data_IF_431011004137
#
_entry.id   IF_431011004137
#
_cell.length_a   1.000
_cell.length_b   1.000
_cell.length_c   1.000
_cell.angle_alpha   90.00
_cell.angle_beta   90.00
_cell.angle_gamma   90.00
#
_symmetry.space_group_name_H-M   'P 1'
#
loop_
_entity.id
_entity.type
_entity.pdbx_description
1 polymer ?
#
# COMPACT_ATOMS: atom_id res chain seq x y z
N UNK A 1 -23.92 18.99 -33.93
CA UNK A 1 -24.20 17.24 -34.43
C UNK A 1 -24.85 17.26 -33.33
N UNK A 2 -26.18 16.62 -33.75
CA UNK A 2 -27.12 15.59 -32.67
C UNK A 2 -26.36 14.82 -32.00
N UNK A 3 -26.26 14.71 -30.64
CA UNK A 3 -26.33 13.69 -29.92
C UNK A 3 -27.15 12.28 -30.22
N UNK A 4 -26.51 11.33 -29.91
CA UNK A 4 -27.45 9.99 -30.32
C UNK A 4 -28.27 9.79 -28.83
N UNK A 5 -30.07 9.89 -28.88
CA UNK A 5 -30.59 9.23 -27.75
C UNK A 5 -29.75 8.25 -27.04
N UNK A 6 -29.71 8.50 -25.63
CA UNK A 6 -29.20 7.68 -24.36
C UNK A 6 -29.45 6.12 -24.87
N UNK A 7 -28.55 5.45 -24.56
CA UNK A 7 -28.52 3.79 -24.70
C UNK A 7 -28.64 3.47 -26.36
N UNK A 8 -28.25 4.08 -26.97
CA UNK A 8 -28.29 3.61 -28.92
C UNK A 8 -26.82 3.52 -28.59
N UNK A 9 -25.78 4.16 -28.50
CA UNK A 9 -24.59 4.34 -28.89
C UNK A 9 -23.72 3.66 -27.42
N UNK A 10 -24.32 3.79 -26.19
CA UNK A 10 -23.54 3.81 -25.02
C UNK A 10 -24.16 5.04 -24.34
N UNK A 11 -23.51 4.92 -23.04
CA UNK A 11 -24.08 6.55 -22.01
C UNK A 11 -22.90 7.42 -22.03
N UNK A 12 -23.17 9.09 -22.25
CA UNK A 12 -22.26 10.31 -22.01
C UNK A 12 -21.60 10.19 -20.92
N UNK A 13 -20.34 10.44 -20.59
CA UNK A 13 -19.97 10.62 -19.43
C UNK A 13 -18.95 11.86 -19.58
N UNK A 14 -18.95 12.41 -18.31
CA UNK A 14 -17.59 13.51 -18.01
C UNK A 14 -17.04 13.27 -16.82
N UNK A 15 -15.66 13.54 -16.59
CA UNK A 15 -14.93 13.19 -15.71
C UNK A 15 -13.81 14.54 -15.43
N UNK A 16 -13.08 14.36 -14.18
CA UNK A 16 -12.15 15.60 -14.18
C UNK A 16 -11.04 15.05 -13.96
N UNK A 17 -9.70 14.91 -14.82
CA UNK A 17 -8.61 14.74 -14.54
C UNK A 17 -7.17 15.74 -14.02
N UNK A 18 -6.62 15.06 -13.58
CA UNK A 18 -5.07 15.93 -13.69
C UNK A 18 -4.42 16.29 -15.10
N UNK A 19 -3.49 17.77 -15.60
CA UNK A 19 -3.02 17.07 -16.69
C UNK A 19 -1.83 15.85 -16.94
N UNK A 20 -1.81 14.91 -17.97
CA UNK A 20 -0.61 14.09 -17.65
C UNK A 20 -2.06 12.60 -18.59
N UNK A 21 -1.02 11.65 -19.25
CA UNK A 21 -1.56 10.35 -19.59
C UNK A 21 -2.51 9.70 -18.38
N UNK A 22 -3.55 9.03 -19.28
CA UNK A 22 -4.63 8.32 -18.02
C UNK A 22 -5.07 7.16 -18.96
N UNK A 23 -5.66 6.35 -18.24
CA UNK A 23 -7.05 5.38 -18.82
C UNK A 23 -8.40 6.10 -18.03
N UNK A 24 -9.08 5.26 -18.43
CA UNK A 24 -10.54 5.86 -17.94
C UNK A 24 -11.23 4.69 -18.35
N UNK A 25 -11.89 3.64 -17.37
CA UNK A 25 -12.48 2.60 -16.94
C UNK A 25 -13.56 2.87 -16.63
N UNK A 26 -14.84 2.21 -17.10
CA UNK A 26 -16.09 2.00 -16.24
C UNK A 26 -16.37 0.60 -15.94
N UNK A 27 -16.91 0.17 -15.21
CA UNK A 27 -18.09 -1.19 -15.22
C UNK A 27 -19.49 -1.19 -15.02
N UNK A 28 -19.62 -2.02 -15.56
CA UNK A 28 -21.52 -2.42 -15.65
C UNK A 28 -22.02 -3.93 -15.11
N UNK A 29 -22.87 -3.64 -14.23
CA UNK A 29 -23.17 -5.03 -13.63
C UNK A 29 -24.91 -4.84 -13.09
N UNK A 30 -25.18 -6.18 -12.20
CA UNK A 30 -26.48 -5.71 -11.35
C UNK A 30 -25.94 -4.75 -10.33
N UNK A 31 -27.14 -4.25 -9.63
CA UNK A 31 -26.81 -3.65 -8.65
C UNK A 31 -28.51 -3.86 -7.79
N UNK A 32 -27.86 -4.65 -6.55
CA UNK A 32 -29.08 -5.43 -5.89
C UNK A 32 -29.54 -3.72 -5.07
N UNK A 33 -30.72 -3.01 -5.25
CA UNK A 33 -31.37 -1.75 -4.55
C UNK A 33 -32.04 -1.86 -3.28
N UNK A 34 -31.82 -2.75 -2.72
CA UNK A 34 -32.65 -3.06 -1.60
C UNK A 34 -31.15 -3.49 -0.57
N UNK A 35 -30.08 -3.96 -0.85
CA UNK A 35 -28.57 -4.49 -0.35
C UNK A 35 -27.77 -3.60 -0.68
N UNK A 36 -27.71 -3.07 -1.68
CA UNK A 36 -26.65 -2.17 -2.36
C UNK A 36 -25.64 -3.07 -2.99
N UNK A 37 -25.84 -3.90 -2.85
CA UNK A 37 -24.95 -5.17 -3.50
C UNK A 37 -24.65 -5.30 -4.69
N UNK A 38 -23.61 -5.00 -5.37
CA UNK A 38 -22.79 -4.58 -7.10
C UNK A 38 -22.33 -5.70 -7.26
N UNK A 39 -23.10 -6.81 -8.28
CA UNK A 39 -22.34 -8.18 -8.91
C UNK A 39 -21.38 -6.89 -10.04
N UNK A 40 -20.24 -6.80 -10.67
CA UNK A 40 -19.95 -6.09 -11.64
C UNK A 40 -19.54 -7.61 -12.86
N UNK A 41 -20.18 -7.49 -14.44
CA UNK A 41 -20.04 -8.61 -15.27
C UNK A 41 -19.02 -8.18 -16.22
N UNK A 42 -18.97 -6.91 -16.32
CA UNK A 42 -17.96 -6.01 -17.44
C UNK A 42 -17.58 -5.11 -17.18
N UNK A 43 -16.48 -4.74 -17.72
CA UNK A 43 -15.51 -3.78 -17.85
C UNK A 43 -15.21 -3.19 -19.37
N UNK A 44 -15.11 -1.67 -19.27
CA UNK A 44 -14.92 -1.22 -20.70
C UNK A 44 -13.61 -0.24 -20.05
N UNK A 45 -12.46 -0.23 -20.95
CA UNK A 45 -11.18 0.69 -20.90
C UNK A 45 -10.72 1.65 -21.68
N UNK A 46 -10.78 2.44 -21.79
CA UNK A 46 -10.05 3.64 -23.02
C UNK A 46 -8.49 4.07 -22.64
N UNK A 47 -7.82 3.75 -22.80
CA UNK A 47 -6.66 4.14 -23.09
C UNK A 47 -6.03 5.19 -23.63
N UNK A 48 -4.46 5.35 -23.13
CA UNK A 48 -4.00 6.17 -23.65
C UNK A 48 -4.77 7.78 -23.80
N UNK A 49 -5.54 7.87 -22.75
CA UNK A 49 -6.00 9.48 -22.76
C UNK A 49 -5.08 10.55 -22.48
N UNK A 50 -4.83 11.01 -23.09
CA UNK A 50 -3.55 12.62 -23.06
C UNK A 50 -4.38 13.88 -22.87
N UNK A 51 -4.06 14.62 -21.51
CA UNK A 51 -4.99 15.58 -21.06
C UNK A 51 -4.06 16.98 -20.90
N UNK A 52 -4.07 17.56 -21.61
CA UNK A 52 -2.90 18.94 -20.78
C UNK A 52 -3.90 20.03 -19.79
N UNK A 53 -3.25 20.79 -19.48
CA UNK A 53 -3.89 21.76 -18.34
C UNK A 53 -5.25 22.61 -19.19
N UNK A 54 -6.28 22.57 -18.28
CA UNK A 54 -7.65 23.44 -18.87
C UNK A 54 -8.02 22.89 -20.62
N UNK A 55 -7.24 21.54 -20.94
CA UNK A 55 -7.93 21.01 -21.90
C UNK A 55 -9.21 20.19 -21.79
N UNK A 56 -10.15 20.03 -22.76
CA UNK A 56 -11.02 18.82 -22.55
C UNK A 56 -10.75 18.15 -23.90
N UNK A 57 -10.59 16.58 -23.43
CA UNK A 57 -10.92 16.07 -24.50
C UNK A 57 -11.90 15.21 -24.61
N UNK A 58 -12.41 15.29 -26.21
CA UNK A 58 -13.99 14.42 -26.27
C UNK A 58 -13.52 13.24 -27.36
N UNK A 59 -14.71 12.80 -27.53
CA UNK A 59 -15.00 11.74 -28.03
C UNK A 59 -14.18 10.19 -27.54
N UNK A 60 -13.66 10.46 -26.48
CA UNK A 60 -13.53 8.99 -25.73
C UNK A 60 -14.39 8.61 -25.69
N UNK A 61 -13.94 7.17 -26.51
CA UNK A 61 -15.07 5.98 -26.64
C UNK A 61 -14.76 4.72 -25.37
N UNK A 62 -15.35 4.21 -25.07
CA UNK A 62 -15.13 2.83 -23.97
C UNK A 62 -16.06 1.99 -24.77
N UNK A 63 -15.39 0.63 -24.60
CA UNK A 63 -16.07 -0.53 -25.26
C UNK A 63 -15.96 -1.42 -24.14
N UNK A 64 -17.41 -1.37 -23.70
CA UNK A 64 -17.94 -2.45 -22.54
C UNK A 64 -17.76 -4.13 -23.13
N UNK A 65 -16.72 -4.41 -23.16
CA UNK A 65 -16.28 -5.46 -23.92
C UNK A 65 -14.96 -6.65 -23.22
N UNK A 66 -14.51 -6.03 -22.08
CA UNK A 66 -13.55 -7.17 -21.36
C UNK A 66 -14.99 -7.86 -19.98
N UNK A 67 -15.05 -8.77 -20.25
CA UNK A 67 -15.66 -10.04 -19.17
C UNK A 67 -14.75 -9.95 -17.72
N UNK A 68 -15.82 -9.99 -16.35
CA UNK A 68 -15.81 -9.97 -15.17
C UNK A 68 -15.82 -11.35 -14.88
N UNK A 69 -15.05 -12.59 -15.73
CA UNK A 69 -15.34 -13.84 -15.06
C UNK A 69 -14.63 -14.43 -14.10
N UNK A 70 -13.29 -13.66 -14.45
CA UNK A 70 -12.12 -14.39 -13.56
C UNK A 70 -12.03 -14.14 -11.87
N UNK A 71 -11.12 -14.77 -11.55
CA UNK A 71 -10.68 -14.46 -10.19
C UNK A 71 -8.91 -14.54 -9.50
N UNK A 72 -8.95 -14.13 -8.53
CA UNK A 72 -7.69 -13.90 -8.18
C UNK A 72 -7.64 -14.32 -6.83
N UNK A 73 -6.90 -15.54 -6.35
CA UNK A 73 -6.88 -16.32 -4.79
C UNK A 73 -5.24 -15.80 -4.29
N UNK A 74 -5.49 -14.63 -3.38
CA UNK A 74 -4.18 -14.29 -2.50
C UNK A 74 -3.97 -14.88 -1.51
N UNK A 75 -2.63 -16.21 -0.90
CA UNK A 75 -2.39 -16.62 -0.36
C UNK A 75 -1.12 -15.79 0.66
N UNK A 76 -1.41 -15.48 1.72
CA UNK A 76 -0.51 -14.97 2.68
C UNK A 76 0.59 -16.17 3.56
N UNK A 77 1.86 -16.32 2.64
CA UNK A 77 2.80 -17.18 3.53
C UNK A 77 3.78 -16.48 4.40
N UNK A 78 4.49 -17.44 5.29
CA UNK A 78 5.90 -16.84 6.76
C UNK A 78 5.64 -15.61 6.88
N UNK A 79 4.08 -15.30 7.37
CA UNK A 79 3.65 -14.16 8.01
C UNK A 79 3.97 -13.93 9.90
N UNK A 80 4.99 -12.85 9.90
CA UNK A 80 5.44 -13.01 11.36
C UNK A 80 4.35 -13.09 12.33
N UNK A 81 4.93 -13.60 13.46
CA UNK A 81 3.56 -13.84 14.81
C UNK A 81 3.31 -12.67 15.00
N UNK A 82 2.02 -12.18 15.44
CA UNK A 82 1.63 -10.96 16.07
C UNK A 82 1.66 -11.12 17.70
N UNK A 83 2.76 -9.56 17.92
CA UNK A 83 2.99 -8.84 19.68
C UNK A 83 1.55 -8.99 19.93
N UNK A 84 2.01 -8.71 21.43
CA UNK A 84 0.80 -8.14 22.58
C UNK A 84 -0.23 -6.83 21.95
N UNK A 85 0.49 -6.24 21.33
CA UNK A 85 -0.47 -4.81 21.10
C UNK A 85 -0.73 -5.01 19.27
N UNK A 86 -0.50 -6.27 18.84
CA UNK A 86 -0.69 -6.26 17.37
C UNK A 86 0.42 -7.07 16.36
N UNK A 87 0.25 -6.89 15.38
CA UNK A 87 -0.74 -6.77 14.28
C UNK A 87 -1.88 -7.60 14.57
N UNK A 88 -3.23 -7.48 14.05
CA UNK A 88 -4.63 -8.44 14.32
C UNK A 88 -5.32 -8.54 13.16
N UNK A 89 -5.02 -8.07 11.91
CA UNK A 89 -5.70 -8.47 11.08
C UNK A 89 -4.77 -8.40 9.96
N UNK A 90 -5.44 -8.93 8.17
CA UNK A 90 -4.52 -8.33 7.26
C UNK A 90 -6.02 -7.72 6.77
N UNK A 91 -5.19 -6.61 5.83
CA UNK A 91 -5.88 -5.80 4.72
C UNK A 91 -5.41 -5.78 3.59
N UNK A 92 -5.78 -6.46 2.60
CA UNK A 92 -5.55 -7.02 1.33
C UNK A 92 -5.81 -6.34 0.12
N UNK A 93 -5.17 -5.83 -0.66
CA UNK A 93 -5.61 -5.12 -2.16
C UNK A 93 -5.31 -5.81 -3.73
N UNK A 94 -6.38 -5.87 -4.42
CA UNK A 94 -4.99 -6.11 -5.54
C UNK A 94 -5.84 -5.15 -6.83
N UNK A 95 -4.71 -4.52 -7.65
CA UNK A 95 -5.79 -3.51 -8.52
C UNK A 95 -4.93 -4.00 -9.41
N UNK A 96 -5.75 -3.31 -10.70
CA UNK A 96 -4.56 -3.39 -11.99
C UNK A 96 -3.91 -2.21 -12.25
N UNK A 97 -2.61 -2.70 -12.63
CA UNK A 97 -1.13 -1.50 -13.09
C UNK A 97 -1.26 -1.31 -14.19
N UNK A 98 -0.99 -0.52 -14.70
CA UNK A 98 -1.31 0.36 -16.03
C UNK A 98 -0.17 1.13 -16.52
N UNK A 99 1.06 1.16 -15.35
CA UNK A 99 2.07 2.13 -15.56
C UNK A 99 1.73 3.35 -15.27
N UNK A 100 2.51 4.04 -16.41
CA UNK A 100 2.12 5.39 -16.78
C UNK A 100 0.78 5.87 -16.89
N UNK A 101 0.14 5.10 -16.94
CA UNK A 101 -1.52 5.48 -16.99
C UNK A 101 -1.79 5.85 -15.56
N UNK A 102 -1.64 4.95 -14.79
CA UNK A 102 -2.20 4.59 -13.38
C UNK A 102 -2.86 2.95 -13.04
N UNK A 103 -3.65 3.56 -12.03
CA UNK A 103 -3.99 2.01 -11.13
C UNK A 103 -5.05 2.29 -11.25
N UNK A 104 -6.16 1.40 -11.95
CA UNK A 104 -7.22 0.66 -12.06
C UNK A 104 -7.63 0.07 -10.49
N UNK A 105 -8.10 0.96 -9.71
CA UNK A 105 -9.01 0.85 -8.67
C UNK A 105 -10.28 0.70 -8.50
N UNK A 106 -10.58 -0.43 -8.72
CA UNK A 106 -12.11 -0.66 -9.05
C UNK A 106 -13.50 -0.72 -7.76
N UNK A 107 -14.38 0.15 -8.11
CA UNK A 107 -15.22 0.65 -7.09
C UNK A 107 -16.87 0.31 -7.28
N UNK A 108 -17.32 0.07 -5.92
CA UNK A 108 -18.88 -0.37 -6.19
C UNK A 108 -19.67 1.31 -6.59
N UNK A 109 -21.20 1.31 -7.03
CA UNK A 109 -21.39 2.50 -6.91
C UNK A 109 -21.65 3.66 -6.21
N UNK A 110 -21.23 2.84 -4.67
CA UNK A 110 -21.79 4.23 -3.65
C UNK A 110 -19.80 4.31 -3.53
N UNK A 111 -18.75 4.13 -3.96
CA UNK A 111 -17.53 4.26 -4.43
C UNK A 111 -16.99 3.88 -3.20
N UNK A 112 -17.13 2.53 -2.90
CA UNK A 112 -16.45 1.10 -1.59
C UNK A 112 -15.47 0.63 -2.47
N UNK A 113 -14.27 0.19 -2.04
CA UNK A 113 -13.55 -0.52 -3.34
C UNK A 113 -13.85 -1.96 -3.10
N UNK A 114 -14.09 -2.72 -4.36
CA UNK A 114 -14.06 -4.09 -4.89
C UNK A 114 -13.40 -5.01 -4.17
N UNK A 115 -11.74 -4.49 -4.53
CA UNK A 115 -10.92 -5.41 -4.57
C UNK A 115 -10.33 -5.41 -3.12
N UNK A 116 -10.87 -5.26 -2.13
CA UNK A 116 -10.36 -5.27 -0.46
C UNK A 116 -10.86 -5.99 0.17
N UNK A 117 -10.14 -6.61 0.50
CA UNK A 117 -10.26 -7.89 1.70
C UNK A 117 -9.73 -7.44 3.50
N UNK A 118 -10.99 -7.40 4.30
CA UNK A 118 -9.98 -6.73 5.74
C UNK A 118 -10.59 -7.88 6.81
N UNK A 119 -9.57 -8.69 6.90
CA UNK A 119 -9.73 -10.23 7.71
C UNK A 119 -8.85 -10.22 8.95
N UNK A 120 -9.05 -10.55 10.11
CA UNK A 120 -8.50 -11.42 10.95
C UNK A 120 -7.84 -12.53 10.62
N UNK A 121 -7.98 -13.62 9.75
CA UNK A 121 -7.18 -14.65 9.52
C UNK A 121 -7.06 -14.79 7.93
N UNK A 122 -6.14 -15.46 8.34
CA UNK A 122 -5.36 -15.73 6.79
C UNK A 122 -5.18 -16.99 6.42
N UNK A 123 -5.78 -18.21 7.32
CA UNK A 123 -5.55 -19.73 6.78
C UNK A 123 -5.96 -20.33 5.51
N UNK A 124 -6.83 -19.35 5.00
CA UNK A 124 -7.42 -19.70 3.37
C UNK A 124 -7.32 -18.37 3.14
N UNK A 125 -6.58 -18.75 0.95
CA UNK A 125 -6.79 -17.72 0.17
C UNK A 125 -7.62 -16.42 0.82
N UNK A 126 -7.10 -15.04 0.36
CA UNK A 126 -8.29 -14.26 0.68
C UNK A 126 -8.74 -14.33 -1.27
N UNK A 127 -9.83 -14.48 -1.77
CA UNK A 127 -10.51 -14.30 -3.17
C UNK A 127 -10.88 -13.06 -3.29
N UNK A 128 -10.44 -12.68 -4.36
CA UNK A 128 -11.32 -11.70 -5.49
C UNK A 128 -11.88 -11.98 -6.55
N UNK A 129 -13.40 -11.43 -6.55
CA UNK A 129 -14.23 -12.18 -7.60
C UNK A 129 -14.01 -11.41 -8.75
N UNK A 130 -14.63 -11.67 -9.50
CA UNK A 130 -14.94 -10.85 -11.03
C UNK A 130 -13.61 -9.89 -11.50
N UNK A 131 -12.62 -11.26 -11.63
CA UNK A 131 -11.49 -10.23 -12.20
C UNK A 131 -11.60 -9.94 -13.51
N UNK A 132 -10.79 -8.98 -14.29
CA UNK A 132 -10.67 -9.45 -15.68
C UNK A 132 -9.14 -9.71 -15.78
N UNK A 133 -9.39 -10.71 -17.47
CA UNK A 133 -8.45 -10.92 -17.83
C UNK A 133 -7.46 -10.00 -18.27
N UNK A 134 -6.33 -10.09 -18.23
CA UNK A 134 -5.50 -9.49 -18.62
C UNK A 134 -4.69 -9.49 -20.52
N UNK A 135 -5.88 -8.77 -20.81
CA UNK A 135 -6.32 -8.80 -22.55
C UNK A 135 -6.24 -7.34 -23.07
N UNK A 136 -6.09 -7.53 -24.50
CA UNK A 136 -6.76 -6.49 -24.96
C UNK A 136 -5.73 -5.37 -24.73
N UNK A 137 -7.28 -4.42 -24.15
CA UNK A 137 -7.09 -3.09 -23.67
C UNK A 137 -6.31 -2.97 -22.39
N UNK A 138 -5.94 -4.33 -21.89
CA UNK A 138 -5.44 -4.42 -20.69
C UNK A 138 -4.15 -5.82 -20.76
N UNK A 139 -3.50 -5.53 -22.31
CA UNK A 139 -2.20 -6.59 -22.37
C UNK A 139 -1.00 -6.51 -21.91
N UNK A 140 -1.01 -4.91 -21.21
CA UNK A 140 0.30 -4.65 -20.85
C UNK A 140 0.00 -4.29 -19.03
N UNK A 141 -0.99 -4.55 -18.87
CA UNK A 141 -1.24 -4.22 -17.33
C UNK A 141 -0.45 -5.63 -16.58
N UNK A 142 -0.37 -5.70 -15.60
CA UNK A 142 -0.30 -6.22 -14.28
C UNK A 142 -1.21 -5.97 -13.03
N UNK A 143 -1.07 -7.06 -11.99
CA UNK A 143 -1.76 -6.92 -11.18
C UNK A 143 -0.66 -6.44 -10.16
N UNK A 144 -1.09 -5.59 -8.97
CA UNK A 144 -0.70 -5.08 -7.89
C UNK A 144 -1.57 -5.38 -7.15
N UNK A 145 -0.88 -6.17 -5.99
CA UNK A 145 -0.95 -7.05 -4.89
C UNK A 145 -0.57 -6.06 -3.68
N UNK A 146 -1.50 -5.42 -2.81
CA UNK A 146 -0.79 -4.57 -1.32
C UNK A 146 -1.34 -5.28 -0.09
N UNK A 147 -0.69 -6.29 0.47
CA UNK A 147 -1.02 -7.10 1.59
C UNK A 147 -0.52 -6.48 2.89
N UNK A 148 -1.26 -5.98 3.68
CA UNK A 148 -0.81 -5.39 5.27
C UNK A 148 -1.28 -6.61 6.06
N UNK A 149 -0.87 -7.04 7.13
CA UNK A 149 -0.71 -6.99 8.92
C UNK A 149 -0.63 -5.99 9.71
N UNK A 150 -2.14 -5.63 9.91
CA UNK A 150 -1.88 -4.26 10.59
C UNK A 150 -2.57 -4.32 12.14
N UNK A 151 -2.44 -3.64 13.03
CA UNK A 151 -3.67 -3.21 14.28
C UNK A 151 -4.64 -2.31 14.29
N UNK A 152 -5.54 -3.29 14.70
CA UNK A 152 -7.29 -2.51 14.68
C UNK A 152 -7.70 -2.53 12.89
N UNK A 153 -9.08 -2.41 13.17
CA UNK A 153 -9.70 -1.89 11.88
C UNK A 153 -9.24 -0.86 10.97
N UNK A 154 -8.73 0.15 11.27
CA UNK A 154 -8.08 1.64 10.78
C UNK A 154 -6.54 1.26 10.29
N UNK A 155 -5.78 0.06 10.82
CA UNK A 155 -4.83 0.10 9.61
C UNK A 155 -3.69 0.42 10.33
N UNK A 156 -3.50 0.55 12.06
CA UNK A 156 -2.48 1.54 12.84
C UNK A 156 -1.46 0.60 12.85
N UNK A 157 -0.24 1.21 13.24
CA UNK A 157 1.04 0.18 13.80
C UNK A 157 0.37 -0.35 15.55
N UNK A 158 1.56 -1.26 15.61
CA UNK A 158 2.13 -2.38 14.91
C UNK A 158 1.76 -2.33 13.28
N UNK A 159 2.56 -2.70 12.30
CA UNK A 159 2.32 -3.15 11.28
C UNK A 159 3.22 -4.13 10.64
N UNK A 160 3.41 -4.74 9.33
CA UNK A 160 4.20 -5.29 8.73
C UNK A 160 3.05 -5.44 7.01
N UNK A 161 3.93 -4.66 6.00
CA UNK A 161 3.54 -4.95 4.70
C UNK A 161 4.34 -5.39 3.92
N UNK A 162 3.56 -5.67 2.58
CA UNK A 162 4.37 -6.16 1.66
C UNK A 162 3.47 -6.15 0.16
N UNK A 163 4.64 -5.60 -0.33
CA UNK A 163 3.80 -5.46 -2.10
C UNK A 163 4.33 -6.82 -3.17
N UNK A 164 3.69 -7.09 -3.93
CA UNK A 164 3.83 -8.29 -4.72
C UNK A 164 3.38 -7.04 -6.41
N UNK A 165 3.78 -7.17 -7.07
CA UNK A 165 3.94 -6.59 -8.74
C UNK A 165 3.93 -6.99 -9.54
N UNK A 166 3.54 -6.99 -11.12
CA UNK A 166 4.11 -7.43 -11.93
C UNK A 166 3.26 -8.69 -12.65
N UNK A 167 2.18 -9.37 -11.22
CA UNK A 167 1.68 -10.59 -11.83
C UNK A 167 0.96 -10.14 -12.92
N UNK A 168 1.07 -11.51 -13.72
CA UNK A 168 -0.06 -11.65 -14.95
C UNK A 168 -1.00 -12.76 -14.95
N UNK A 169 -1.11 -13.50 -13.87
CA UNK A 169 -1.58 -14.52 -13.68
C UNK A 169 -3.37 -13.93 -12.96
N UNK A 170 -4.51 -14.67 -13.99
CA UNK A 170 -5.64 -14.68 -13.25
C UNK A 170 -6.32 -16.50 -13.17
N UNK A 171 -6.94 -16.33 -12.45
CA UNK A 171 -7.43 -17.77 -11.72
C UNK A 171 -6.78 -18.62 -11.31
N UNK A 172 -5.13 -18.05 -11.03
CA UNK A 172 -4.60 -18.69 -10.03
C UNK A 172 -4.51 -18.46 -8.65
N UNK A 173 -3.61 -18.78 -7.98
CA UNK A 173 -3.35 -18.56 -6.45
C UNK A 173 -1.84 -17.44 -6.34
N UNK A 174 -1.89 -16.59 -5.85
CA UNK A 174 -0.62 -16.24 -5.89
C UNK A 174 -0.19 -16.04 -4.72
N UNK A 175 1.10 -16.17 -3.98
CA UNK A 175 1.58 -16.02 -2.76
C UNK A 175 2.11 -14.88 -2.84
N UNK A 176 1.97 -14.62 -1.43
CA UNK A 176 2.47 -13.06 -0.81
C UNK A 176 3.64 -13.61 0.30
N UNK A 177 5.13 -13.57 0.13
CA UNK A 177 5.72 -13.66 1.43
C UNK A 177 6.79 -12.57 1.31
N UNK A 178 7.74 -12.70 1.94
CA UNK A 178 8.50 -11.32 2.10
C UNK A 178 8.32 -10.80 3.50
N UNK A 179 7.73 -10.84 4.37
CA UNK A 179 6.87 -10.46 5.48
C UNK A 179 8.33 -9.79 6.44
N UNK A 180 8.32 -8.70 6.48
CA UNK A 180 9.39 -8.11 7.58
C UNK A 180 9.05 -8.46 9.33
N UNK A 181 9.18 -8.95 9.71
CA UNK A 181 9.04 -8.79 11.34
C UNK A 181 8.40 -7.21 11.77
N UNK A 182 7.93 -7.25 12.93
CA UNK A 182 7.51 -5.97 13.25
C UNK A 182 8.39 -5.81 14.64
N UNK A 183 9.34 -4.79 14.37
CA UNK A 183 10.16 -3.88 15.52
C UNK A 183 9.43 -3.67 16.93
N UNK A 184 10.14 -4.59 17.85
CA UNK A 184 9.42 -4.14 19.47
C UNK A 184 10.01 -3.60 20.44
N UNK A 185 10.27 -2.34 20.91
CA UNK A 185 10.98 -1.73 21.57
C UNK A 185 11.39 -2.25 22.79
N UNK A 186 12.23 -2.61 23.50
CA UNK A 186 12.97 -2.85 24.29
C UNK A 186 13.79 -2.03 25.14
N UNK A 187 14.57 -0.92 24.73
CA UNK A 187 14.79 -0.02 25.85
C UNK A 187 14.51 1.24 24.96
N UNK A 188 14.07 2.48 25.08
CA UNK A 188 13.03 2.12 26.42
C UNK A 188 11.96 1.08 26.06
N UNK A 189 11.37 0.08 26.89
CA UNK A 189 9.74 0.02 26.76
C UNK A 189 8.80 0.82 26.72
N UNK A 190 7.75 0.97 25.92
CA UNK A 190 6.41 1.57 26.24
C UNK A 190 6.55 2.43 27.86
N UNK A 191 6.55 3.60 27.93
CA UNK A 191 6.29 3.94 28.77
C UNK A 191 7.28 4.46 30.29
N UNK A 192 8.24 3.55 29.84
CA UNK A 192 10.01 4.10 30.34
C UNK A 192 10.09 5.52 30.10
N UNK A 193 11.29 5.57 31.26
CA UNK A 193 12.10 6.98 30.40
C UNK A 193 12.99 6.45 29.21
N UNK A 194 14.01 7.43 28.75
CA UNK A 194 15.00 7.87 28.17
C UNK A 194 16.04 6.58 28.77
N UNK A 195 16.89 5.71 28.09
CA UNK A 195 17.63 5.14 28.99
C UNK A 195 19.16 5.84 28.74
N UNK A 196 19.99 5.62 30.23
CA UNK A 196 20.38 6.08 30.74
C UNK A 196 21.79 5.84 29.54
N UNK A 197 21.85 5.26 29.30
CA UNK A 197 22.87 4.82 28.34
C UNK A 197 22.67 5.59 26.67
N UNK A 198 21.66 6.59 26.64
CA UNK A 198 20.86 6.76 25.24
C UNK A 198 20.80 5.89 24.28
N UNK A 199 20.98 4.34 24.19
CA UNK A 199 20.96 3.68 23.54
C UNK A 199 19.42 3.33 23.57
N UNK A 200 18.34 3.55 22.15
CA UNK A 200 17.09 2.97 21.94
C UNK A 200 17.60 1.50 21.29
N UNK A 201 17.00 0.64 22.08
CA UNK A 201 16.90 -0.91 21.38
C UNK A 201 15.21 -1.60 21.14
N UNK A 202 15.42 -2.28 20.16
CA UNK A 202 14.49 -3.01 19.73
C UNK A 202 14.93 -4.68 19.42
N UNK A 203 13.65 -5.50 19.72
CA UNK A 203 13.64 -7.08 18.86
C UNK A 203 12.78 -7.10 18.07
N UNK A 204 12.86 -7.95 16.89
CA UNK A 204 11.71 -8.08 15.69
C UNK A 204 10.98 -9.96 16.02
N UNK A 205 9.73 -9.35 16.03
CA UNK A 205 8.30 -10.56 16.14
C UNK A 205 8.69 -11.76 15.53
N UNK A 206 10.33 -11.78 14.24
CA UNK A 206 10.04 -12.87 13.58
C UNK A 206 9.77 -12.67 11.55
N UNK A 207 9.46 -13.36 11.39
CA UNK A 207 9.98 -12.81 9.64
C UNK A 207 11.00 -12.91 8.98
N UNK A 208 11.28 -12.12 7.95
CA UNK A 208 12.67 -12.12 7.10
C UNK A 208 13.49 -11.14 7.91
N UNK A 209 15.12 -11.08 7.53
CA UNK A 209 15.27 -10.12 7.82
C UNK A 209 15.63 -8.12 7.12
N UNK A 210 15.57 -7.40 7.73
CA UNK A 210 15.23 -6.18 6.95
C UNK A 210 16.76 -5.91 5.90
N UNK A 211 16.89 -5.44 5.20
CA UNK A 211 18.03 -4.65 4.71
C UNK A 211 18.08 -3.33 5.91
N UNK A 212 17.72 -2.81 6.29
CA UNK A 212 17.77 -1.58 7.46
C UNK A 212 16.79 -1.16 8.49
N UNK A 213 16.93 -1.10 9.03
CA UNK A 213 16.33 -0.01 10.23
C UNK A 213 15.89 1.36 9.98
N UNK A 214 15.10 2.11 9.68
CA UNK A 214 14.85 3.57 9.92
C UNK A 214 14.26 3.61 11.47
N UNK A 215 14.74 4.77 12.14
CA UNK A 215 14.64 4.83 13.42
C UNK A 215 14.72 6.51 13.22
N UNK A 216 12.95 6.90 14.27
CA UNK A 216 12.60 8.80 14.45
C UNK A 216 12.75 8.14 15.19
N UNK A 217 13.33 9.57 16.27
CA UNK A 217 13.10 10.18 17.81
C UNK A 217 11.95 11.15 17.33
N UNK A 218 11.24 11.60 17.91
CA UNK A 218 10.12 12.71 18.14
C UNK A 218 10.07 13.15 19.48
N UNK A 219 10.52 14.66 20.20
CA UNK A 219 10.42 15.01 21.06
C UNK A 219 9.12 15.67 21.87
N UNK A 220 8.84 16.05 23.04
CA UNK A 220 7.60 16.31 23.77
C UNK A 220 7.36 17.17 23.14
N UNK A 221 7.77 18.50 22.34
CA UNK A 221 7.07 19.44 21.47
C UNK A 221 6.59 19.02 20.22
N UNK A 222 6.89 17.69 20.33
CA UNK A 222 6.05 17.05 18.79
C UNK A 222 6.81 16.98 17.67
N UNK A 223 8.53 17.57 17.47
CA UNK A 223 9.28 17.64 16.58
C UNK A 223 10.23 16.99 16.31
N UNK A 224 10.73 16.52 15.32
CA UNK A 224 11.22 15.18 15.03
C UNK A 224 12.86 15.91 15.52
N UNK A 225 13.36 15.10 16.82
CA UNK A 225 14.54 15.09 17.53
C UNK A 225 15.70 14.89 16.84
N UNK A 226 15.48 13.55 16.68
CA UNK A 226 16.48 12.94 15.76
C UNK A 226 16.16 11.25 14.74
N UNK A 227 16.81 11.22 13.81
CA UNK A 227 16.94 10.17 12.78
C UNK A 227 17.96 9.42 12.79
N UNK A 228 17.98 8.01 12.24
CA UNK A 228 19.31 7.14 12.21
C UNK A 228 18.34 6.09 11.17
N UNK A 229 19.97 5.71 10.78
CA UNK A 229 19.53 4.62 9.65
C UNK A 229 20.75 3.35 10.15
N UNK A 230 20.27 2.36 10.44
CA UNK A 230 21.17 0.95 10.55
C UNK A 230 20.53 0.12 10.19
N UNK A 231 22.00 -0.44 10.18
CA UNK A 231 21.90 -2.09 8.74
C UNK A 231 20.75 -3.15 9.42
N UNK A 232 19.93 -3.73 8.51
CA UNK A 232 19.20 -4.24 8.90
C UNK A 232 19.46 -5.55 10.34
N UNK A 233 20.87 -5.97 10.34
CA UNK A 233 21.00 -7.06 11.73
C UNK A 233 21.87 -5.90 13.01
N UNK A 234 21.30 -4.73 12.81
CA UNK A 234 21.66 -4.03 13.81
C UNK A 234 20.41 -3.58 14.84
N UNK A 235 20.19 -3.97 15.68
CA UNK A 235 18.73 -3.67 16.39
C UNK A 235 18.78 -3.11 17.86
N UNK A 236 19.94 -1.94 17.67
CA UNK A 236 20.14 -0.52 18.41
C UNK A 236 20.70 0.44 17.38
N UNK A 237 20.39 2.16 18.29
CA UNK A 237 20.65 2.77 17.69
C UNK A 237 20.99 3.73 18.83
N UNK A 238 22.03 4.88 18.84
CA UNK A 238 22.63 5.88 19.98
C UNK A 238 21.92 6.92 19.46
N UNK A 239 21.15 7.45 20.63
CA UNK A 239 20.81 9.31 20.40
C UNK A 239 22.10 9.64 20.90
N UNK A 240 22.46 10.71 19.74
CA UNK A 240 23.38 12.18 20.46
C UNK A 240 22.73 12.61 21.28
N UNK A 241 23.92 13.28 22.43
CA UNK A 241 23.66 14.34 23.72
C UNK A 241 23.92 15.30 23.28
N UNK A 242 23.31 15.93 22.63
CA UNK A 242 23.47 17.74 22.23
C UNK A 242 23.50 18.54 23.15
N UNK A 243 23.24 18.16 24.71
CA UNK A 243 23.27 19.20 25.69
C UNK A 243 24.49 19.73 25.85
N UNK A 244 25.32 18.83 25.46
CA UNK A 244 26.87 19.24 25.30
C UNK A 244 27.62 20.52 24.07
N UNK A 245 26.52 20.45 23.23
CA UNK A 245 26.62 21.69 22.19
C UNK A 245 26.09 22.71 22.73
N UNK A 246 26.54 23.83 22.44
CA UNK A 246 26.05 24.73 22.76
C UNK A 246 25.28 25.61 21.32
N UNK A 247 23.80 26.32 21.80
CA UNK A 247 22.96 26.90 21.19
C UNK A 247 22.03 25.82 20.56
N UNK A 248 22.30 24.46 20.53
CA UNK A 248 21.73 23.07 20.12
C UNK A 248 20.43 22.52 21.38
N UNK A 249 19.30 22.54 21.89
CA UNK A 249 18.32 22.35 22.48
C UNK A 249 18.52 20.53 22.15
N UNK A 250 18.97 20.07 23.12
CA UNK A 250 18.49 18.14 23.42
C UNK A 250 17.22 17.78 23.15
N UNK A 251 17.09 16.71 23.10
CA UNK A 251 15.51 16.17 22.41
C UNK A 251 14.25 16.61 23.75
N UNK A 252 13.47 17.63 23.21
CA UNK A 252 12.30 18.06 24.21
C UNK A 252 11.99 17.49 25.35
N UNK A 253 12.28 18.02 26.63
CA UNK A 253 11.06 16.91 27.45
C UNK A 253 9.77 16.87 27.20
N UNK A 254 9.07 15.74 28.28
CA UNK A 254 7.60 15.37 27.92
C UNK A 254 7.63 14.13 27.63
N UNK A 255 6.36 13.42 26.66
CA UNK A 255 6.03 12.53 26.11
C UNK A 255 6.71 12.47 24.95
N UNK A 256 8.43 11.43 24.67
CA UNK A 256 9.05 11.32 23.97
C UNK A 256 8.37 10.49 22.84
N UNK A 257 8.26 10.18 21.60
CA UNK A 257 7.66 8.64 20.83
C UNK A 257 8.92 8.71 19.78
N UNK A 258 9.36 7.59 19.82
CA UNK A 258 10.18 6.90 18.83
C UNK A 258 9.18 5.87 18.07
N UNK A 259 9.53 5.54 17.13
CA UNK A 259 9.24 4.50 15.82
C UNK A 259 10.68 4.21 15.17
N UNK A 260 10.46 2.72 14.96
CA UNK A 260 11.34 1.58 13.89
C UNK A 260 10.75 1.00 13.10
N UNK A 261 11.07 1.26 12.00
CA UNK A 261 10.75 0.81 10.72
C UNK A 261 11.78 -0.14 10.01
N UNK A 262 11.47 -1.52 9.84
CA UNK A 262 12.38 -2.77 9.07
C UNK A 262 11.83 -2.29 7.83
N UNK A 263 12.62 -1.93 7.06
CA UNK A 263 12.49 -2.41 5.75
C UNK A 263 13.88 -3.18 4.96
N UNK A 264 12.95 -3.24 3.69
CA UNK A 264 13.53 -4.26 2.69
C UNK A 264 13.71 -3.84 1.18
N UNK A 265 14.36 -3.32 0.32
CA UNK A 265 14.35 -2.91 -0.76
C UNK A 265 14.86 -3.63 -1.65
N UNK A 266 14.00 -4.33 -2.93
CA UNK A 266 15.10 -4.97 -3.68
C UNK A 266 16.54 -4.57 -4.71
N UNK A 267 17.59 -5.55 -4.05
CA UNK A 267 18.78 -5.51 -4.73
C UNK A 267 19.33 -4.48 -4.38
N UNK A 268 19.20 -3.72 -2.62
CA UNK A 268 20.15 -2.82 -1.98
C UNK A 268 21.33 -3.46 -1.06
N UNK A 269 22.39 -2.47 -0.90
CA UNK A 269 23.49 -2.99 -0.16
C UNK A 269 23.42 -1.38 0.86
N UNK A 270 23.40 -1.75 1.86
CA UNK A 270 23.47 -0.98 2.69
C UNK A 270 24.88 0.23 2.63
N UNK A 271 25.91 -0.67 2.17
CA UNK A 271 26.98 0.39 2.41
C UNK A 271 27.39 1.02 0.69
N UNK A 272 26.45 1.04 0.11
CA UNK A 272 26.16 1.96 -1.33
C UNK A 272 25.02 2.58 -1.40
N UNK A 273 24.65 3.17 -0.12
CA UNK A 273 23.29 3.92 -0.07
C UNK A 273 22.94 5.10 -0.48
N UNK A 274 22.14 5.40 -1.45
CA UNK A 274 21.93 6.79 -1.99
C UNK A 274 20.60 7.44 -1.68
N UNK A 275 20.25 8.57 -1.58
CA UNK A 275 19.04 9.21 -1.57
C UNK A 275 17.53 8.52 -1.83
N UNK A 276 18.00 7.92 -3.29
CA UNK A 276 16.87 7.72 -3.48
C UNK A 276 16.54 6.30 -3.04
N UNK A 277 17.31 5.81 -2.10
CA UNK A 277 16.65 4.45 -1.25
C UNK A 277 16.24 4.81 -0.44
N UNK A 278 15.86 5.97 0.36
CA UNK A 278 15.14 6.35 1.64
C UNK A 278 14.26 6.85 0.78
N UNK A 279 13.52 6.92 -0.66
CA UNK A 279 12.21 7.15 -0.95
C UNK A 279 11.48 5.91 -0.17
N UNK A 280 10.38 6.45 0.72
CA UNK A 280 9.33 5.58 0.90
C UNK A 280 8.29 4.75 -0.01
N UNK A 281 8.73 5.15 -1.45
CA UNK A 281 8.34 4.37 -2.36
C UNK A 281 9.00 3.28 -2.94
N UNK A 282 10.12 3.26 -2.60
CA UNK A 282 10.82 2.07 -3.02
C UNK A 282 11.05 0.80 -1.59
N UNK A 283 10.61 1.07 -0.46
CA UNK A 283 10.57 0.71 0.50
C UNK A 283 9.29 -0.60 0.49
#
# INVERSE_FOLDING_TARGET
MLESPLGTRGYPYRIFVRPGAFAVYAMAGLENLVTGEFLPYVMGVARNVLAGPGEAIEGVNMVMNIPLDHYLDVRAEDVPPAGARGPDRFQVRADVDLGGEGVIVRRTPDGEALDFVNERRAERPFRFFAQPALLGALSDGRMRIESSFVTGDFGADPSSHVRTTGVREVDSEVVVDGWLGVPVATAPAFGQPLPADRVLRWENTGGDDPDMHFVLLVGGDNNPAWRHFVRGDVYEAPIPDLSTIDEIPDVAEGFVTWVVYAIDIPGFDFNTVSYGDLAQRRW
#
